data_IF_067255345508
#
_entry.id   IF_067255345508
#
_cell.length_a   1.000
_cell.length_b   1.000
_cell.length_c   1.000
_cell.angle_alpha   90.00
_cell.angle_beta   90.00
_cell.angle_gamma   90.00
#
_symmetry.space_group_name_H-M   'P 1'
#
loop_
_entity.id
_entity.type
_entity.pdbx_description
1 polymer ?
#
# COMPACT_ATOMS: atom_id res chain seq x y z
N UNK A 1 1.63 28.51 -8.09
CA UNK A 1 0.59 28.41 -7.15
C UNK A 1 1.22 30.10 -6.16
N UNK A 2 0.38 30.54 -5.35
CA UNK A 2 0.41 31.72 -4.22
C UNK A 2 0.57 31.46 -2.49
N UNK A 3 1.39 31.98 -1.84
CA UNK A 3 1.08 31.57 -0.64
C UNK A 3 -0.01 32.32 -0.03
N UNK A 4 -0.77 31.85 0.61
CA UNK A 4 -1.95 32.34 1.81
C UNK A 4 -1.57 33.59 2.42
N UNK A 5 -2.35 34.44 2.60
CA UNK A 5 -1.59 36.25 3.18
C UNK A 5 -1.52 35.81 4.46
N UNK A 6 -1.82 34.28 5.29
CA UNK A 6 -1.17 34.63 6.82
C UNK A 6 -0.01 33.40 6.79
N UNK A 7 0.72 33.53 5.26
CA UNK A 7 1.76 32.88 5.37
C UNK A 7 1.72 31.43 5.98
N UNK A 8 0.45 30.70 6.25
CA UNK A 8 0.79 29.64 6.75
C UNK A 8 0.53 28.12 5.96
N UNK A 9 0.05 28.34 4.22
CA UNK A 9 0.37 27.08 3.68
C UNK A 9 0.49 27.90 1.56
N UNK A 10 0.11 26.85 1.19
CA UNK A 10 0.50 27.24 -0.35
C UNK A 10 -1.26 27.05 -0.39
N UNK A 11 -1.29 28.37 -1.96
CA UNK A 11 -3.04 28.14 -2.31
C UNK A 11 -3.34 26.94 -3.17
N UNK A 12 -4.51 25.99 -3.38
CA UNK A 12 -4.92 25.18 -4.25
C UNK A 12 -5.04 26.24 -5.58
N UNK A 13 -5.78 27.22 -5.44
CA UNK A 13 -6.47 27.99 -6.17
C UNK A 13 -6.09 29.77 -6.45
N UNK A 14 -5.71 30.28 -7.35
CA UNK A 14 -5.70 31.77 -7.50
C UNK A 14 -6.80 32.61 -7.02
N UNK A 15 -6.85 33.61 -5.92
CA UNK A 15 -7.43 34.22 -5.25
C UNK A 15 -8.92 32.96 -3.87
N UNK A 16 -8.38 32.55 -3.85
CA UNK A 16 -8.60 31.75 -2.59
C UNK A 16 -8.08 31.41 -1.55
N UNK A 17 -8.01 32.19 -0.50
CA UNK A 17 -7.21 31.77 1.04
C UNK A 17 -7.43 30.89 1.61
N UNK A 18 -8.77 30.42 1.58
CA UNK A 18 -9.30 29.15 2.47
C UNK A 18 -8.73 27.84 1.40
N UNK A 19 -7.99 27.81 0.75
CA UNK A 19 -7.56 26.61 -0.50
C UNK A 19 -6.43 26.31 0.03
N UNK A 20 -6.11 24.84 0.30
CA UNK A 20 -4.58 24.58 0.37
C UNK A 20 -4.78 23.33 -0.49
N UNK A 21 -3.01 22.09 -0.53
CA UNK A 21 -3.14 21.14 -0.96
C UNK A 21 -1.73 20.56 -0.27
N UNK A 22 -1.63 19.25 -0.45
CA UNK A 22 -0.39 18.47 0.02
C UNK A 22 0.05 18.58 -0.98
N UNK A 23 1.41 19.30 -1.00
CA UNK A 23 2.55 19.37 -1.86
C UNK A 23 3.74 18.15 -2.33
N UNK A 24 2.96 16.82 -2.98
CA UNK A 24 3.66 16.07 -3.10
C UNK A 24 4.59 15.57 -4.34
N UNK A 25 4.55 17.01 -4.82
CA UNK A 25 5.66 17.53 -6.29
C UNK A 25 6.58 17.79 -5.84
N UNK A 26 6.63 18.56 -4.38
CA UNK A 26 8.12 18.93 -3.69
C UNK A 26 9.17 17.77 -3.83
N UNK A 27 9.08 16.56 -3.75
CA UNK A 27 9.63 15.46 -3.80
C UNK A 27 10.84 15.22 -4.81
N UNK A 28 10.05 16.31 -6.24
CA UNK A 28 10.99 16.03 -7.60
C UNK A 28 12.35 16.82 -6.69
N UNK A 29 11.63 18.30 -6.38
CA UNK A 29 12.80 19.03 -5.94
C UNK A 29 14.02 18.34 -4.99
N UNK A 30 13.53 17.77 -4.58
CA UNK A 30 14.50 16.88 -3.39
C UNK A 30 15.18 15.79 -3.91
N UNK A 31 14.38 14.77 -4.65
CA UNK A 31 15.77 13.68 -5.39
C UNK A 31 16.15 14.52 -6.27
N UNK A 32 16.23 15.12 -6.96
CA UNK A 32 16.93 15.80 -8.49
C UNK A 32 17.79 16.80 -7.52
N UNK A 33 18.10 16.84 -6.53
CA UNK A 33 18.63 18.13 -5.54
C UNK A 33 18.48 19.94 -6.45
N UNK A 34 17.44 20.15 -6.74
CA UNK A 34 17.38 21.25 -7.54
C UNK A 34 17.32 22.67 -6.92
N UNK A 35 16.29 22.62 -6.00
CA UNK A 35 16.57 23.95 -4.89
C UNK A 35 15.66 24.76 -5.44
N UNK A 36 14.97 24.05 -6.22
CA UNK A 36 13.91 25.44 -7.01
C UNK A 36 12.84 25.87 -5.68
N UNK A 37 12.95 25.17 -4.71
CA UNK A 37 11.91 25.80 -3.61
C UNK A 37 12.03 26.07 -2.33
N UNK A 38 12.38 27.27 -1.65
CA UNK A 38 12.90 27.24 -0.34
C UNK A 38 12.71 26.88 0.53
N UNK A 39 13.46 26.55 1.49
CA UNK A 39 13.86 25.39 2.62
C UNK A 39 12.11 26.18 3.32
N UNK A 40 12.47 27.63 3.65
CA UNK A 40 10.91 28.38 4.26
C UNK A 40 9.89 27.52 3.93
N UNK A 41 9.41 27.43 3.02
CA UNK A 41 8.43 26.85 2.19
C UNK A 41 8.05 25.28 2.71
N UNK A 42 9.25 24.59 2.69
CA UNK A 42 9.22 23.53 3.28
C UNK A 42 8.25 23.28 4.23
N UNK A 43 9.27 24.22 5.65
CA UNK A 43 8.41 24.11 7.17
C UNK A 43 7.41 24.74 7.39
N UNK A 44 6.92 25.97 6.29
CA UNK A 44 5.66 26.27 6.36
C UNK A 44 4.42 24.75 5.82
N UNK A 45 4.94 24.15 5.02
CA UNK A 45 3.72 22.87 4.65
C UNK A 45 4.04 22.25 5.81
N UNK A 46 5.34 21.80 5.98
CA UNK A 46 5.26 20.93 7.52
C UNK A 46 4.61 21.09 8.47
N UNK A 47 4.39 22.18 8.97
CA UNK A 47 3.51 22.64 10.13
C UNK A 47 2.07 23.12 10.15
N UNK A 48 1.74 23.31 8.84
CA UNK A 48 0.84 23.54 8.51
C UNK A 48 -0.07 22.05 8.07
N UNK A 49 0.57 20.92 7.70
CA UNK A 49 0.23 19.58 7.80
C UNK A 49 -0.28 18.57 9.43
N UNK A 50 0.56 19.06 9.81
CA UNK A 50 0.36 18.60 11.06
C UNK A 50 -0.80 19.37 11.94
N UNK A 51 -1.12 20.53 11.90
CA UNK A 51 -2.53 21.21 12.20
C UNK A 51 -3.30 20.13 11.52
N UNK A 52 -3.39 19.68 10.75
CA UNK A 52 -4.92 19.35 9.61
C UNK A 52 -4.82 17.76 9.42
N UNK A 53 -3.61 17.45 10.05
CA UNK A 53 -3.62 15.64 10.09
C UNK A 53 -5.28 15.37 10.75
N UNK A 54 -6.32 14.40 10.02
CA UNK A 54 -6.81 13.38 10.77
C UNK A 54 -6.52 12.02 11.37
N UNK A 55 -7.39 11.36 12.17
CA UNK A 55 -7.40 10.59 12.39
C UNK A 55 -6.23 8.94 11.64
N UNK A 56 -6.61 8.61 10.06
CA UNK A 56 -6.21 8.07 9.20
C UNK A 56 -5.36 8.96 8.17
N UNK A 57 -4.70 10.21 8.55
CA UNK A 57 -3.94 11.01 7.46
C UNK A 57 -4.20 12.19 7.55
N UNK A 58 -3.22 12.77 6.54
CA UNK A 58 -3.12 14.35 5.93
C UNK A 58 -4.56 14.38 4.90
N UNK A 59 -5.12 14.89 4.67
CA UNK A 59 -6.22 15.25 3.77
C UNK A 59 -5.57 15.71 2.23
N UNK A 60 -5.87 15.55 1.28
CA UNK A 60 -5.12 16.15 -0.22
C UNK A 60 -5.15 17.54 -0.50
N UNK A 61 -6.11 18.02 0.21
CA UNK A 61 -6.75 19.48 0.28
C UNK A 61 -7.57 20.33 0.93
N UNK A 62 -8.24 21.49 1.25
CA UNK A 62 -9.34 21.85 1.15
C UNK A 62 -10.87 21.58 0.42
N UNK A 63 -11.73 21.11 1.45
CA UNK A 63 -12.70 20.91 0.83
C UNK A 63 -13.22 19.47 1.38
N UNK A 64 -12.64 18.78 1.07
CA UNK A 64 -12.94 16.88 1.03
C UNK A 64 -11.50 16.31 2.21
N UNK A 65 -12.00 15.35 3.31
CA UNK A 65 -11.60 14.14 4.28
C UNK A 65 -10.39 14.04 3.33
N UNK A 66 -10.46 13.67 1.89
CA UNK A 66 -9.84 12.11 1.39
C UNK A 66 -8.58 12.91 1.17
N UNK A 67 -7.50 11.30 1.27
CA UNK A 67 -5.91 11.43 1.17
C UNK A 67 -5.83 10.59 -0.33
N UNK A 68 -4.64 10.47 -0.75
CA UNK A 68 -3.54 9.50 -1.30
C UNK A 68 -2.32 9.10 -0.98
N UNK A 69 -2.44 7.69 -0.34
CA UNK A 69 -1.39 6.95 0.69
C UNK A 69 -0.15 7.44 -0.48
N UNK A 70 0.20 7.15 -1.43
CA UNK A 70 1.32 7.16 -2.34
C UNK A 70 1.79 8.93 -2.25
N UNK A 71 0.82 9.61 -2.56
CA UNK A 71 0.98 11.19 -2.34
C UNK A 71 1.50 11.32 -0.98
N UNK A 72 1.12 10.80 0.42
CA UNK A 72 1.32 11.41 1.27
C UNK A 72 3.14 10.56 1.89
N UNK A 73 3.31 9.68 1.01
CA UNK A 73 4.38 9.08 1.50
C UNK A 73 5.99 10.13 0.08
N UNK A 74 4.97 10.13 -0.89
CA UNK A 74 6.31 11.67 -1.45
C UNK A 74 6.44 13.01 -0.59
N UNK A 75 5.12 13.24 -0.27
CA UNK A 75 5.21 14.71 0.96
C UNK A 75 6.33 14.19 2.20
N UNK A 76 6.31 13.11 2.52
CA UNK A 76 6.97 12.72 3.78
C UNK A 76 8.41 12.88 3.47
N UNK A 77 8.26 12.25 2.26
CA UNK A 77 10.15 11.81 1.94
C UNK A 77 10.30 13.51 1.56
N UNK A 78 9.63 14.46 0.86
CA UNK A 78 10.00 15.52 0.82
C UNK A 78 10.05 16.54 2.18
N UNK A 79 9.85 16.69 2.83
CA UNK A 79 9.38 17.22 4.37
C UNK A 79 11.02 17.16 5.01
N UNK A 80 11.21 18.20 5.44
CA UNK A 80 11.96 18.84 6.50
C UNK A 80 11.82 18.10 7.90
N UNK A 81 10.43 17.85 8.48
CA UNK A 81 10.52 17.81 9.72
C UNK A 81 10.12 16.36 9.86
N UNK A 82 11.17 15.59 10.99
CA UNK A 82 10.89 14.14 10.81
C UNK A 82 9.78 13.90 11.89
N UNK A 83 9.05 14.80 12.67
CA UNK A 83 7.84 14.60 13.50
C UNK A 83 6.69 14.17 12.42
N UNK A 84 6.56 15.13 11.05
CA UNK A 84 5.75 15.13 10.44
C UNK A 84 5.92 13.83 9.62
N UNK A 85 6.97 13.22 9.10
CA UNK A 85 7.38 12.05 8.15
C UNK A 85 6.89 11.21 9.67
N UNK A 86 7.06 11.02 10.34
CA UNK A 86 7.20 9.93 11.21
C UNK A 86 5.62 9.91 11.49
N UNK A 87 4.80 11.23 11.65
CA UNK A 87 3.09 10.90 12.06
C UNK A 87 2.45 10.75 10.56
N UNK A 88 3.20 11.13 9.20
CA UNK A 88 2.27 9.96 7.98
C UNK A 88 2.60 8.68 7.72
N UNK A 89 3.54 8.52 8.28
CA UNK A 89 3.98 6.75 8.07
C UNK A 89 2.67 6.26 9.40
N UNK A 90 2.90 6.51 10.26
CA UNK A 90 2.14 6.00 11.84
C UNK A 90 0.62 5.84 11.18
N UNK A 91 -0.09 7.24 10.50
CA UNK A 91 -0.94 7.16 10.02
C UNK A 91 -1.46 6.20 8.75
N UNK A 92 -0.68 6.27 8.08
CA UNK A 92 -0.95 5.17 6.74
C UNK A 92 -0.85 3.25 7.13
N UNK A 93 0.01 3.04 8.32
CA UNK A 93 -0.12 1.96 9.13
C UNK A 93 -1.12 2.05 9.68
N UNK A 94 -1.76 2.81 10.59
CA UNK A 94 -3.11 2.84 11.57
C UNK A 94 -3.99 2.62 10.10
N UNK A 95 -4.08 3.33 9.41
CA UNK A 95 -5.43 2.83 8.02
C UNK A 95 -4.95 1.69 7.75
N UNK A 96 -3.85 1.13 7.33
CA UNK A 96 -3.82 -0.55 7.19
C UNK A 96 -4.00 -1.66 8.31
N UNK A 97 -3.98 -1.13 9.80
CA UNK A 97 -4.99 -2.22 10.76
C UNK A 97 -6.20 -2.14 10.41
N UNK A 98 -7.06 -1.02 10.76
CA UNK A 98 -8.12 -0.48 11.03
C UNK A 98 -9.02 -0.16 10.13
N UNK A 99 -8.46 -0.13 9.17
CA UNK A 99 -9.73 0.08 7.47
C UNK A 99 -10.83 -0.68 7.76
N UNK A 100 -12.14 -0.37 7.44
CA UNK A 100 -13.23 -1.24 7.24
C UNK A 100 -13.19 -1.88 5.71
N UNK A 101 -12.34 -1.32 4.72
CA UNK A 101 -12.44 -1.73 3.65
C UNK A 101 -11.45 -3.03 3.67
N UNK A 102 -12.12 -3.90 3.02
CA UNK A 102 -11.39 -5.33 3.30
C UNK A 102 -11.19 -5.67 1.63
N UNK A 103 -10.02 -4.49 1.42
CA UNK A 103 -10.28 -4.50 0.07
C UNK A 103 -7.70 -4.55 -0.04
N UNK A 104 -7.58 -4.77 -1.78
CA UNK A 104 -5.78 -4.57 -1.69
C UNK A 104 -5.80 -3.01 -1.23
N UNK A 105 -4.44 -3.22 -0.54
CA UNK A 105 -4.07 -1.88 -0.41
C UNK A 105 -5.20 -0.85 -1.06
N UNK A 106 -5.71 0.56 -0.73
CA UNK A 106 -5.93 1.17 -1.61
C UNK A 106 -4.82 2.39 -1.82
N UNK A 107 -4.83 3.20 -2.74
CA UNK A 107 -4.52 4.31 -2.55
C UNK A 107 -4.83 5.83 -2.40
N UNK A 108 -6.32 5.15 -2.22
CA UNK A 108 -7.24 6.12 -2.19
C UNK A 108 -8.48 6.19 -0.50
N UNK A 109 -8.11 6.77 0.70
CA UNK A 109 -9.19 6.89 1.61
C UNK A 109 -9.72 8.23 1.78
N UNK A 110 -10.67 8.18 2.80
CA UNK A 110 -11.27 9.56 4.13
C UNK A 110 -10.38 8.79 5.15
N UNK A 111 -10.14 10.55 5.08
CA UNK A 111 -8.73 10.51 6.39
C UNK A 111 -9.63 10.51 7.66
N UNK A 112 -10.81 10.37 8.05
CA UNK A 112 -11.92 10.87 8.86
C UNK A 112 -12.57 9.12 9.64
N UNK A 113 -12.89 8.52 8.55
CA UNK A 113 -13.68 7.07 8.60
C UNK A 113 -12.92 5.86 8.05
N UNK A 114 -11.92 6.27 7.15
CA UNK A 114 -10.65 5.25 6.31
C UNK A 114 -11.72 4.31 5.36
N UNK A 115 -12.66 4.98 5.22
CA UNK A 115 -13.32 4.27 4.09
C UNK A 115 -12.78 4.62 2.45
N UNK A 116 -12.43 3.41 1.97
CA UNK A 116 -11.63 3.47 1.09
C UNK A 116 -13.01 3.30 -0.45
N UNK A 117 -13.10 4.24 -1.42
CA UNK A 117 -14.31 4.57 -2.14
C UNK A 117 -13.95 3.93 -3.39
N UNK A 118 -12.01 3.36 -3.66
CA UNK A 118 -11.92 2.98 -4.94
C UNK A 118 -10.27 2.97 -5.01
N UNK A 119 -9.95 3.11 -6.38
CA UNK A 119 -8.44 2.86 -6.41
C UNK A 119 -7.67 1.71 -5.45
N UNK A 120 -8.13 0.32 -5.23
CA UNK A 120 -7.14 -0.35 -4.73
C UNK A 120 -6.50 -1.11 -5.88
N UNK A 121 -5.32 -1.34 -4.98
CA UNK A 121 -4.55 -2.17 -5.93
C UNK A 121 -3.99 -1.78 -6.45
N UNK A 122 -3.38 -0.53 -7.50
CA UNK A 122 -2.83 -0.21 -8.11
C UNK A 122 -1.08 0.16 -8.32
N UNK A 123 -0.15 -0.25 -9.44
CA UNK A 123 1.49 0.04 -9.22
C UNK A 123 2.05 0.73 -7.98
N UNK A 124 0.98 1.81 -7.75
CA UNK A 124 1.83 2.85 -7.44
C UNK A 124 1.66 2.25 -5.95
N UNK A 125 1.18 2.03 -5.18
CA UNK A 125 1.21 1.02 -4.17
C UNK A 125 2.76 0.39 -3.73
N UNK A 126 2.94 -0.22 -4.04
CA UNK A 126 4.81 -0.28 -4.10
C UNK A 126 5.16 0.19 -3.32
N UNK A 127 5.44 1.61 -3.83
CA UNK A 127 5.82 2.55 -2.76
C UNK A 127 5.81 2.88 -1.43
N UNK A 128 4.70 2.94 -0.82
CA UNK A 128 4.19 2.85 0.15
C UNK A 128 4.23 1.52 1.12
N UNK A 129 4.07 0.39 0.51
CA UNK A 129 4.77 -0.96 1.51
C UNK A 129 5.93 -0.83 1.61
N UNK A 130 6.85 -0.39 1.18
CA UNK A 130 8.46 0.00 1.16
C UNK A 130 8.51 0.30 2.48
N UNK A 131 7.58 1.31 3.59
CA UNK A 131 7.70 2.12 4.49
C UNK A 131 6.83 1.56 6.15
N UNK A 132 6.32 0.79 5.58
CA UNK A 132 5.23 0.80 6.29
C UNK A 132 5.59 -0.45 6.94
N UNK A 133 4.90 -1.20 8.14
CA UNK A 133 4.78 -2.32 9.00
C UNK A 133 4.13 -3.48 7.91
N UNK A 134 4.67 -4.80 7.06
CA UNK A 134 4.31 -5.57 6.45
C UNK A 134 3.54 -6.06 7.28
N UNK A 135 3.45 -6.46 8.26
CA UNK A 135 2.63 -7.50 9.12
C UNK A 135 1.28 -6.87 9.60
N UNK A 136 0.84 -5.92 8.91
CA UNK A 136 -0.66 -5.65 9.10
C UNK A 136 -1.46 -5.18 7.34
N UNK A 137 -0.90 -5.66 6.92
CA UNK A 137 -1.49 -5.83 4.97
C UNK A 137 -3.25 -6.40 5.10
N UNK A 138 -3.89 -5.40 4.95
CA UNK A 138 -5.09 -6.10 4.48
C UNK A 138 -5.26 -7.76 3.07
N UNK A 139 -4.47 -6.96 2.27
CA UNK A 139 -4.08 -7.82 1.10
C UNK A 139 -2.47 -8.10 0.96
N UNK A 140 -2.33 -9.08 0.53
CA UNK A 140 -1.17 -9.93 0.20
C UNK A 140 -0.69 -10.05 -1.17
N UNK A 141 0.52 -9.13 -1.97
CA UNK A 141 0.70 -9.30 -2.90
C UNK A 141 1.02 -10.95 -3.61
N UNK A 142 0.55 -11.12 -4.86
CA UNK A 142 1.42 -12.63 -5.10
C UNK A 142 1.79 -12.52 -6.91
N UNK A 143 1.37 -11.75 -7.37
CA UNK A 143 1.59 -11.71 -8.54
C UNK A 143 1.58 -10.39 -8.95
N UNK A 144 2.74 -9.17 -8.96
CA UNK A 144 2.34 -7.48 -9.23
C UNK A 144 3.13 -7.11 -10.29
N UNK A 145 3.05 -7.13 -11.47
CA UNK A 145 3.57 -6.87 -12.61
C UNK A 145 3.56 -5.48 -13.24
N UNK A 146 2.10 -5.14 -13.56
CA UNK A 146 1.57 -4.04 -14.55
C UNK A 146 -0.07 -3.98 -13.71
N UNK A 147 -0.70 -2.97 -14.02
CA UNK A 147 -2.32 -2.29 -13.62
C UNK A 147 -3.05 -3.92 -14.61
N UNK A 148 -2.62 -4.28 -15.45
CA UNK A 148 -2.69 -5.55 -16.05
C UNK A 148 -2.87 -7.14 -15.52
N UNK A 149 -1.53 -7.22 -14.88
CA UNK A 149 -1.12 -8.48 -14.73
C UNK A 149 -0.57 -8.04 -12.82
N UNK A 150 -1.52 -8.04 -12.08
CA UNK A 150 -1.71 -8.40 -10.25
C UNK A 150 -2.59 -9.10 -9.60
N UNK A 151 -2.18 -9.66 -8.86
CA UNK A 151 -2.77 -11.01 -8.26
C UNK A 151 -2.57 -10.62 -7.26
N UNK A 152 -3.68 -10.76 -6.12
CA UNK A 152 -3.35 -10.69 -5.15
C UNK A 152 -4.38 -11.58 -3.88
N UNK A 153 -3.88 -11.99 -2.90
CA UNK A 153 -4.64 -12.50 -1.90
C UNK A 153 -5.32 -11.60 -0.52
N UNK A 154 -6.69 -11.50 -0.57
CA UNK A 154 -7.56 -10.84 0.36
C UNK A 154 -7.95 -10.98 1.82
N UNK A 155 -6.68 -11.73 2.14
CA UNK A 155 -6.22 -12.62 3.08
C UNK A 155 -4.85 -12.67 3.60
N UNK A 156 -4.39 -12.72 4.76
CA UNK A 156 -2.94 -13.37 5.25
C UNK A 156 -2.81 -14.62 5.09
N UNK A 157 -3.78 -15.40 4.89
CA UNK A 157 -4.02 -16.85 4.40
C UNK A 157 -3.97 -16.74 3.28
N UNK A 158 -2.71 -17.85 2.53
CA UNK A 158 -2.93 -18.35 1.05
C UNK A 158 -4.09 -18.89 0.83
N UNK A 159 -4.47 -20.02 1.91
CA UNK A 159 -5.57 -21.09 1.82
C UNK A 159 -6.64 -20.66 2.21
N UNK A 160 -8.18 -20.95 1.44
CA UNK A 160 -9.35 -20.50 1.58
C UNK A 160 -10.05 -19.48 1.38
N UNK A 161 -9.53 -18.73 0.13
CA UNK A 161 -9.88 -18.22 -0.74
C UNK A 161 -9.13 -18.31 -2.07
N UNK A 162 -9.68 -17.96 -3.17
CA UNK A 162 -8.94 -17.40 -4.76
C UNK A 162 -8.50 -15.87 -4.14
N UNK A 163 -7.15 -15.91 -4.82
CA UNK A 163 -6.97 -15.26 -5.53
C UNK A 163 -7.22 -13.80 -6.46
N UNK A 164 -7.63 -13.01 -6.00
CA UNK A 164 -8.19 -11.73 -7.04
C UNK A 164 -7.48 -10.74 -7.63
N UNK A 165 -7.80 -10.42 -8.91
CA UNK A 165 -7.40 -9.21 -9.29
C UNK A 165 -7.89 -8.29 -8.68
N UNK A 166 -6.79 -7.05 -9.23
CA UNK A 166 -7.37 -5.59 -8.40
C UNK A 166 -9.02 -4.92 -8.42
N UNK A 167 -9.98 -5.45 -9.07
CA UNK A 167 -11.05 -5.08 -9.51
C UNK A 167 -11.94 -5.94 -8.99
N UNK A 168 -10.89 -7.18 -8.03
CA UNK A 168 -12.06 -8.48 -7.43
C UNK A 168 -12.16 -9.36 -8.15
N UNK A 169 -11.93 -9.72 -9.39
CA UNK A 169 -12.34 -10.79 -10.25
C UNK A 169 -11.36 -11.80 -9.55
N UNK A 170 -11.35 -13.15 -9.98
CA UNK A 170 -11.22 -14.04 -9.39
C UNK A 170 -10.17 -14.45 -10.30
N UNK A 171 -8.82 -14.74 -9.64
CA UNK A 171 -8.09 -15.30 -10.57
C UNK A 171 -7.54 -16.73 -9.96
N UNK A 172 -8.11 -17.80 -10.33
CA UNK A 172 -8.16 -18.85 -9.64
C UNK A 172 -6.52 -19.93 -9.57
N UNK A 173 -5.92 -19.49 -8.80
CA UNK A 173 -4.51 -19.97 -8.77
C UNK A 173 -4.69 -20.96 -7.70
N UNK A 174 -4.53 -22.24 -7.99
CA UNK A 174 -4.58 -23.29 -6.88
C UNK A 174 -3.00 -24.11 -7.01
N UNK A 175 -2.80 -24.56 -6.00
CA UNK A 175 -1.15 -24.79 -4.99
C UNK A 175 -1.51 -26.19 -4.14
N UNK A 176 -1.04 -27.53 -5.41
CA UNK A 176 -1.15 -28.62 -4.19
C UNK A 176 0.58 -29.09 -4.13
N UNK A 177 0.73 -29.88 -3.28
CA UNK A 177 2.26 -30.51 -2.90
C UNK A 177 2.22 -31.72 -2.66
N UNK A 178 2.97 -32.73 -3.30
CA UNK A 178 2.63 -34.25 -2.49
C UNK A 178 3.53 -34.44 -1.93
N UNK A 179 3.67 -35.31 -0.66
CA UNK A 179 4.34 -35.26 -0.01
C UNK A 179 4.05 -36.97 0.68
N UNK A 180 4.67 -37.87 0.84
CA UNK A 180 4.77 -39.49 0.41
C UNK A 180 3.55 -40.15 0.17
N UNK A 181 3.00 -39.51 -0.97
CA UNK A 181 1.84 -40.05 -1.31
C UNK A 181 0.37 -39.36 -0.96
N UNK A 182 0.75 -38.40 -0.03
CA UNK A 182 -0.66 -37.14 0.73
C UNK A 182 -0.42 -35.71 -0.53
N UNK A 183 -1.57 -35.57 -0.84
CA UNK A 183 -1.99 -34.24 -1.44
C UNK A 183 -2.30 -33.32 -0.67
N UNK A 184 -1.31 -31.92 -0.20
CA UNK A 184 -1.89 -31.48 0.40
C UNK A 184 -2.27 -30.22 -0.07
N UNK A 185 -3.21 -29.21 -0.04
CA UNK A 185 -3.55 -27.58 -0.09
C UNK A 185 -2.42 -27.06 0.16
N UNK A 186 -1.78 -25.82 -0.31
CA UNK A 186 -1.33 -24.82 0.16
C UNK A 186 -1.52 -23.29 -0.34
N UNK A 187 -2.00 -23.87 -1.39
CA UNK A 187 -2.85 -22.76 -1.63
C UNK A 187 -4.21 -22.19 -2.92
N UNK A 188 -5.16 -21.20 -2.25
CA UNK A 188 -6.24 -21.12 -3.09
C UNK A 188 -7.72 -21.82 -2.18
N UNK A 189 -8.76 -22.27 -3.44
CA UNK A 189 -9.97 -23.10 -2.60
C UNK A 189 -9.87 -24.06 -3.34
N UNK A 190 -8.78 -24.98 -3.99
CA UNK A 190 -9.28 -25.91 -4.53
C UNK A 190 -10.51 -26.94 -4.39
N UNK A 191 -10.63 -27.57 -3.20
CA UNK A 191 -11.77 -28.32 -2.16
C UNK A 191 -12.95 -28.11 -2.95
N UNK A 192 -13.11 -26.90 -2.81
CA UNK A 192 -14.69 -26.34 -2.86
C UNK A 192 -14.70 -26.78 -4.77
N UNK A 193 -14.16 -26.67 -5.13
CA UNK A 193 -14.16 -26.62 -7.24
C UNK A 193 -13.62 -28.14 -7.24
N UNK A 194 -13.55 -29.45 -6.49
CA UNK A 194 -13.36 -30.56 -6.79
C UNK A 194 -12.08 -30.83 -7.33
N UNK A 195 -11.45 -29.81 -7.34
CA UNK A 195 -9.88 -30.31 -8.29
C UNK A 195 -8.97 -30.47 -6.80
N UNK A 196 -9.26 -30.31 -5.54
CA UNK A 196 -8.61 -30.37 -4.33
C UNK A 196 -8.46 -31.57 -3.79
N UNK A 197 -8.15 -31.46 -2.32
CA UNK A 197 -8.12 -32.80 -1.74
C UNK A 197 -8.13 -32.38 -0.10
N UNK A 198 -8.85 -33.28 0.51
CA UNK A 198 -9.05 -32.82 2.31
C UNK A 198 -7.91 -32.46 3.30
N UNK A 199 -6.58 -32.57 3.25
CA UNK A 199 -5.69 -32.09 3.47
C UNK A 199 -4.66 -31.04 3.27
N UNK A 200 -4.66 -30.09 4.31
CA UNK A 200 -3.92 -29.02 4.14
C UNK A 200 -2.78 -28.29 4.73
N UNK A 201 -2.07 -28.16 4.01
CA UNK A 201 -0.30 -27.74 4.42
C UNK A 201 -0.84 -26.55 5.49
N UNK A 202 -0.43 -26.76 6.70
CA UNK A 202 -0.15 -25.82 7.63
C UNK A 202 0.10 -24.78 7.55
N UNK A 203 -0.62 -23.17 7.19
CA UNK A 203 0.45 -21.92 7.09
C UNK A 203 0.75 -21.64 8.73
N UNK A 204 2.25 -21.65 8.40
CA UNK A 204 3.00 -21.20 9.40
C UNK A 204 3.34 -19.84 9.97
N UNK A 205 3.77 -19.05 8.87
CA UNK A 205 4.34 -17.87 8.75
C UNK A 205 3.95 -16.94 7.35
N UNK A 206 4.05 -15.69 7.69
CA UNK A 206 4.17 -15.18 6.15
C UNK A 206 5.02 -13.86 6.14
N UNK A 207 5.71 -13.19 5.65
CA UNK A 207 6.93 -12.51 5.36
C UNK A 207 6.83 -11.72 4.15
N UNK A 208 6.44 -10.62 4.08
CA UNK A 208 5.99 -9.53 3.09
C UNK A 208 7.43 -8.38 2.84
N UNK A 209 7.69 -8.41 2.23
CA UNK A 209 9.11 -7.69 1.14
C UNK A 209 8.62 -6.90 0.52
N UNK A 210 9.58 -5.58 0.17
CA UNK A 210 9.33 -4.61 -0.87
C UNK A 210 9.13 -5.18 -2.52
N UNK A 211 9.69 -6.24 -2.30
CA UNK A 211 9.49 -7.07 -3.75
C UNK A 211 9.36 -9.26 -3.55
N UNK A 212 9.25 -9.03 -2.25
CA UNK A 212 8.39 -10.80 -2.08
C UNK A 212 7.23 -10.83 -0.87
N UNK A 213 6.75 -11.81 -1.48
CA UNK A 213 6.12 -12.21 -0.32
C UNK A 213 6.34 -14.00 -0.23
N UNK A 214 6.47 -14.33 0.81
CA UNK A 214 6.75 -15.42 1.62
C UNK A 214 6.12 -15.92 2.47
N UNK A 215 5.27 -17.11 1.81
CA UNK A 215 4.55 -18.13 3.20
C UNK A 215 5.34 -19.30 3.25
N UNK A 216 5.35 -19.77 4.55
CA UNK A 216 5.93 -21.05 5.19
C UNK A 216 4.65 -21.87 5.55
N UNK A 217 5.04 -23.50 4.69
CA UNK A 217 3.81 -24.16 5.41
C UNK A 217 4.32 -25.47 6.01
N UNK A 218 3.83 -26.40 6.97
CA UNK A 218 4.05 -27.30 7.19
C UNK A 218 2.86 -28.65 6.28
N UNK A 219 3.73 -29.15 5.47
CA UNK A 219 2.85 -30.11 4.74
C UNK A 219 3.34 -31.64 5.18
N UNK A 220 2.94 -32.29 5.62
CA UNK A 220 2.77 -33.64 6.55
C UNK A 220 4.42 -33.43 7.58
N UNK A 221 5.42 -34.03 7.12
CA UNK A 221 6.62 -33.85 7.81
C UNK A 221 7.70 -32.83 7.07
N UNK A 222 7.35 -32.22 6.21
CA UNK A 222 8.12 -31.54 5.38
C UNK A 222 7.74 -29.95 5.58
N UNK A 223 8.59 -28.77 5.51
CA UNK A 223 8.47 -27.54 5.35
C UNK A 223 8.15 -27.02 4.22
N UNK A 224 7.21 -26.45 3.60
CA UNK A 224 7.08 -25.89 2.16
C UNK A 224 7.26 -24.14 2.10
N UNK A 225 8.29 -23.66 1.41
CA UNK A 225 8.35 -21.97 1.60
C UNK A 225 8.33 -21.79 -0.33
N UNK A 226 6.88 -20.79 -0.43
CA UNK A 226 6.50 -20.51 -1.27
C UNK A 226 6.58 -18.66 -1.53
N UNK A 227 7.35 -18.33 -2.31
CA UNK A 227 8.01 -17.36 -3.03
C UNK A 227 7.51 -16.27 -3.63
N UNK A 228 6.59 -16.04 -3.42
CA UNK A 228 6.06 -15.04 -5.04
C UNK A 228 6.57 -13.69 -4.85
N UNK A 229 7.29 -13.42 -5.81
CA UNK A 229 8.68 -12.45 -6.21
C UNK A 229 7.78 -11.20 -7.61
N UNK A 230 8.47 -10.32 -7.18
CA UNK A 230 8.46 -9.43 -8.40
C UNK A 230 9.78 -8.98 -8.64
N UNK A 231 10.14 -9.39 -9.93
CA UNK A 231 11.51 -8.59 -10.27
C UNK A 231 11.26 -7.58 -10.60
N UNK A 232 11.82 -6.57 -9.85
CA UNK A 232 12.42 -5.21 -9.67
C UNK A 232 14.10 -5.19 -10.42
N UNK A 233 14.51 -4.96 -11.64
CA UNK A 233 15.65 -5.01 -12.00
C UNK A 233 15.56 -3.27 -12.55
N UNK A 234 16.41 -2.44 -11.28
CA UNK A 234 16.49 -0.87 -11.67
C UNK A 234 17.28 -1.24 -13.32
N UNK A 235 17.80 -1.50 -13.90
CA UNK A 235 18.59 -1.82 -14.93
C UNK A 235 17.87 -2.08 -16.05
N UNK A 236 16.45 -3.03 -15.99
CA UNK A 236 15.64 -3.06 -16.89
C UNK A 236 14.56 -2.26 -17.59
N UNK A 237 14.85 -1.56 -18.51
CA UNK A 237 14.22 -0.36 -19.00
C UNK A 237 13.32 -1.04 -19.96
N UNK A 238 12.84 -2.28 -20.04
CA UNK A 238 12.17 -2.40 -21.43
C UNK A 238 10.88 -3.32 -20.78
N UNK A 239 9.72 -2.42 -20.38
CA UNK A 239 8.21 -2.66 -20.41
C UNK A 239 7.46 -2.68 -21.07
#
# INVERSE_FOLDING_TARGET
MGEDPSNKHMKLSYNDNNTWFLMYNFYADVLLGTKLIPESIYKQQDEWYLSIENYYGVPLGSGKSHTKFDWVMFTAAASTNPKLRQSMFDRTAQWLRETPAHVPFSDWADTQTGVSPGFVNRPVIGGSCSAVDNDVLPAVPLVVKSPYLSTWMTSRQLMGDWPRFWNGNIKGMAGLVRVNGQTYEFMGHPTQEDIGTKLQAKQVSLKVTPTQSIFTFNAGPIALAVNFFTPIDPTDLKR
#
